data_IF_397858804445
#
_entry.id   IF_397858804445
#
_cell.length_a   1.000
_cell.length_b   1.000
_cell.length_c   1.000
_cell.angle_alpha   90.00
_cell.angle_beta   90.00
_cell.angle_gamma   90.00
#
_symmetry.space_group_name_H-M   'P 1'
#
loop_
_entity.id
_entity.type
_entity.pdbx_description
1 polymer ?
#
# COMPACT_ATOMS: atom_id res chain seq x y z
N UNK A 1 29.06 -60.94 3.70
CA UNK A 1 27.93 -61.50 4.25
C UNK A 1 26.79 -60.53 4.28
N UNK A 2 25.65 -60.00 3.59
CA UNK A 2 24.66 -59.28 3.62
C UNK A 2 23.80 -59.68 4.73
N UNK A 3 23.26 -58.58 5.70
CA UNK A 3 22.74 -58.56 6.52
C UNK A 3 21.26 -58.94 6.27
N UNK A 4 20.16 -59.56 6.27
CA UNK A 4 19.01 -59.52 5.85
C UNK A 4 18.19 -59.21 6.70
N UNK A 5 17.30 -57.61 6.29
CA UNK A 5 16.49 -57.05 6.92
C UNK A 5 15.30 -57.14 6.82
N UNK A 6 14.41 -57.86 7.64
CA UNK A 6 13.51 -58.27 7.96
C UNK A 6 12.50 -56.94 7.54
N UNK A 7 11.30 -57.01 6.64
CA UNK A 7 10.77 -56.08 5.94
C UNK A 7 8.97 -55.64 6.70
N UNK A 8 9.62 -55.93 7.75
CA UNK A 8 7.97 -55.85 8.62
C UNK A 8 8.47 -55.20 9.97
N UNK A 9 8.82 -54.13 9.66
CA UNK A 9 8.10 -53.00 10.85
C UNK A 9 7.82 -51.58 10.19
N UNK A 10 6.00 -51.68 9.34
CA UNK A 10 5.97 -50.40 9.39
C UNK A 10 5.47 -49.78 10.70
N UNK A 11 6.20 -48.77 10.83
CA UNK A 11 5.49 -47.29 11.80
C UNK A 11 4.13 -48.29 12.31
N UNK A 12 3.63 -47.97 13.31
CA UNK A 12 1.97 -47.69 13.25
C UNK A 12 1.56 -46.28 13.35
N UNK A 13 0.15 -46.80 11.95
CA UNK A 13 0.03 -45.35 11.29
C UNK A 13 -0.71 -44.53 12.37
N UNK A 14 -0.47 -43.67 13.13
CA UNK A 14 -1.12 -42.67 13.69
C UNK A 14 -2.22 -42.33 12.65
N UNK A 15 -3.34 -43.05 14.02
CA UNK A 15 -4.76 -42.67 13.86
C UNK A 15 -5.25 -40.89 13.50
N UNK A 16 -4.51 -40.49 12.72
CA UNK A 16 -4.80 -39.14 12.28
C UNK A 16 -6.45 -38.61 12.35
N UNK A 17 -6.82 -38.53 13.57
CA UNK A 17 -8.09 -38.10 13.67
C UNK A 17 -8.84 -36.38 12.65
N UNK A 18 -9.09 -37.30 11.50
CA UNK A 18 -9.48 -36.56 10.57
C UNK A 18 -10.14 -35.43 11.15
N UNK A 19 -9.77 -34.06 11.02
CA UNK A 19 -10.46 -32.94 11.74
C UNK A 19 -11.81 -32.80 11.29
N UNK A 20 -12.74 -32.51 11.85
CA UNK A 20 -14.22 -32.70 11.74
C UNK A 20 -14.73 -31.26 10.75
N UNK A 21 -14.87 -31.78 9.52
CA UNK A 21 -15.34 -30.65 8.40
C UNK A 21 -16.52 -30.35 9.06
N UNK A 22 -17.28 -29.23 8.57
CA UNK A 22 -16.35 -27.48 8.77
C UNK A 22 -16.02 -27.51 10.41
N UNK A 23 -14.85 -27.14 10.48
CA UNK A 23 -13.79 -26.47 11.60
C UNK A 23 -14.58 -25.61 12.29
N UNK A 24 -14.62 -26.00 13.92
CA UNK A 24 -15.24 -24.73 14.81
C UNK A 24 -14.41 -23.85 14.72
N UNK A 25 -15.33 -22.62 14.14
CA UNK A 25 -14.59 -21.13 13.78
C UNK A 25 -14.29 -20.62 15.12
N UNK A 26 -14.65 -21.15 16.15
CA UNK A 26 -14.13 -20.60 17.71
C UNK A 26 -12.53 -21.52 17.86
N UNK A 27 -13.18 -22.86 17.68
CA UNK A 27 -11.49 -23.16 17.87
C UNK A 27 -11.64 -23.40 19.76
N UNK A 28 -10.10 -23.37 19.65
CA UNK A 28 -9.65 -23.63 21.09
C UNK A 28 -10.01 -22.79 21.90
N UNK A 29 -10.66 -21.56 21.62
CA UNK A 29 -10.83 -20.51 22.03
C UNK A 29 -13.14 -20.75 22.94
N UNK A 30 -13.33 -21.73 21.85
CA UNK A 30 -14.96 -21.63 22.49
C UNK A 30 -15.22 -22.31 24.08
N UNK A 31 -14.34 -22.69 25.17
CA UNK A 31 -14.67 -23.14 26.06
C UNK A 31 -14.89 -21.41 27.11
N UNK A 32 -14.10 -20.71 26.40
CA UNK A 32 -13.86 -19.63 26.90
C UNK A 32 -14.87 -18.44 26.60
N UNK A 33 -15.40 -18.69 25.80
CA UNK A 33 -16.53 -17.45 24.95
C UNK A 33 -17.75 -18.13 25.46
N UNK A 34 -18.23 -19.53 25.60
CA UNK A 34 -18.86 -20.13 26.09
C UNK A 34 -19.01 -19.07 27.76
N UNK A 35 -17.76 -19.78 28.12
CA UNK A 35 -17.99 -19.24 29.61
C UNK A 35 -18.23 -17.29 29.86
N UNK A 36 -17.78 -17.00 28.82
CA UNK A 36 -18.06 -15.38 29.25
C UNK A 36 -19.94 -15.06 28.22
N UNK A 37 -20.12 -16.08 27.89
CA UNK A 37 -21.32 -15.71 27.31
C UNK A 37 -22.56 -16.07 28.32
N UNK A 38 -21.99 -16.98 29.25
CA UNK A 38 -23.21 -17.50 31.00
C UNK A 38 -22.98 -16.57 31.55
N UNK A 39 -22.01 -16.15 31.73
CA UNK A 39 -21.98 -14.93 32.33
C UNK A 39 -22.40 -13.52 32.27
N UNK A 40 -22.15 -13.06 30.97
CA UNK A 40 -23.05 -12.02 29.92
C UNK A 40 -24.84 -12.33 30.66
N UNK A 41 -25.16 -13.45 30.25
CA UNK A 41 -26.81 -13.71 30.49
C UNK A 41 -27.20 -14.02 31.97
N UNK A 42 -26.30 -14.77 32.77
CA UNK A 42 -26.33 -14.54 34.01
C UNK A 42 -26.73 -13.05 34.92
N UNK A 43 -25.59 -12.34 34.19
CA UNK A 43 -26.27 -10.77 34.68
C UNK A 43 -26.99 -9.76 33.80
N UNK A 44 -27.59 -10.63 32.19
CA UNK A 44 -28.65 -9.67 32.03
C UNK A 44 -29.87 -10.68 32.98
N UNK A 45 -30.05 -12.08 33.56
CA UNK A 45 -31.08 -12.09 34.29
C UNK A 45 -31.09 -11.42 35.35
N UNK A 46 -30.17 -10.93 36.50
CA UNK A 46 -30.15 -10.76 37.16
C UNK A 46 -30.50 -8.57 37.17
N UNK A 47 -29.92 -8.24 36.12
CA UNK A 47 -30.77 -7.00 35.18
C UNK A 47 -32.28 -6.86 35.55
N UNK A 48 -32.41 -7.88 34.66
CA UNK A 48 -34.11 -8.01 34.36
C UNK A 48 -34.78 -8.16 35.66
N UNK A 49 -34.29 -8.63 36.50
CA UNK A 49 -35.01 -9.07 38.22
C UNK A 49 -34.90 -7.95 38.90
N UNK A 50 -33.47 -6.84 38.89
CA UNK A 50 -33.38 -5.79 39.49
C UNK A 50 -34.11 -4.50 38.49
N UNK A 51 -34.74 -3.33 39.31
CA UNK A 51 -34.95 -2.33 38.30
C UNK A 51 -34.04 -1.42 38.68
N UNK A 52 -33.35 -1.25 37.26
CA UNK A 52 -32.14 -0.29 36.88
C UNK A 52 -32.43 0.81 37.38
N UNK A 53 -32.44 1.64 38.49
CA UNK A 53 -32.81 2.82 39.27
C UNK A 53 -32.22 3.80 38.03
N UNK A 54 -32.70 4.68 37.76
CA UNK A 54 -32.60 5.76 36.80
C UNK A 54 -31.44 6.45 36.53
N UNK A 55 -30.92 6.08 37.73
CA UNK A 55 -28.94 6.89 37.81
C UNK A 55 -28.25 6.01 37.34
N UNK A 56 -28.33 4.19 37.40
CA UNK A 56 -27.46 3.80 36.80
C UNK A 56 -27.99 3.52 34.74
N UNK A 57 -28.58 3.95 34.42
CA UNK A 57 -29.02 3.89 33.35
C UNK A 57 -28.11 5.04 32.58
N UNK A 58 -28.54 6.47 33.20
CA UNK A 58 -28.25 7.36 32.79
C UNK A 58 -26.69 8.13 33.21
N UNK A 59 -25.88 6.77 34.01
CA UNK A 59 -24.49 6.54 34.18
C UNK A 59 -24.23 5.74 32.76
N UNK A 60 -24.71 4.85 32.75
CA UNK A 60 -24.44 3.66 31.17
C UNK A 60 -24.42 4.52 30.27
N UNK A 61 -25.34 5.17 30.04
CA UNK A 61 -25.79 6.06 28.84
C UNK A 61 -24.58 7.39 28.11
N UNK A 62 -24.27 7.86 29.63
CA UNK A 62 -23.56 9.13 29.82
C UNK A 62 -21.96 8.15 29.32
N UNK A 63 -21.37 7.22 29.74
CA UNK A 63 -20.05 6.42 29.64
C UNK A 63 -20.28 5.78 27.91
N UNK A 64 -21.28 5.84 27.55
CA UNK A 64 -21.61 5.31 26.55
C UNK A 64 -20.93 6.44 25.23
N UNK A 65 -21.78 7.77 25.84
CA UNK A 65 -21.63 8.74 24.86
C UNK A 65 -20.11 9.33 25.26
N UNK A 66 -19.74 9.14 26.30
CA UNK A 66 -17.97 9.62 26.20
C UNK A 66 -17.49 8.67 25.72
N UNK A 67 -17.44 7.56 25.82
CA UNK A 67 -16.91 6.31 24.96
C UNK A 67 -16.95 6.75 23.00
N UNK A 68 -18.18 7.34 22.90
CA UNK A 68 -18.34 7.55 21.17
C UNK A 68 -17.44 8.76 21.05
N UNK A 69 -17.96 9.83 21.92
CA UNK A 69 -17.52 10.64 22.03
C UNK A 69 -15.37 10.87 21.57
N UNK A 70 -14.90 10.14 22.63
CA UNK A 70 -13.45 9.59 22.56
C UNK A 70 -12.65 8.89 21.23
N UNK A 71 -14.06 7.78 20.38
CA UNK A 71 -13.57 6.90 19.42
C UNK A 71 -13.68 8.26 18.50
N UNK A 72 -14.26 9.01 18.17
CA UNK A 72 -14.83 10.66 17.15
C UNK A 72 -13.22 11.20 17.17
N UNK A 73 -12.89 11.56 18.41
CA UNK A 73 -11.48 12.54 18.39
C UNK A 73 -10.04 11.74 17.94
N UNK A 74 -9.88 10.29 18.31
CA UNK A 74 -8.91 10.00 17.38
C UNK A 74 -9.37 9.89 15.81
N UNK A 75 -9.30 10.63 15.10
CA UNK A 75 -9.25 10.62 14.07
C UNK A 75 -7.58 10.36 13.68
N UNK A 76 -7.80 8.93 13.28
CA UNK A 76 -6.13 8.26 12.76
C UNK A 76 -5.89 8.98 11.76
N UNK A 77 -4.79 9.97 11.34
CA UNK A 77 -4.54 9.98 10.00
C UNK A 77 -5.01 9.71 9.30
N UNK A 78 -5.43 9.88 7.70
CA UNK A 78 -6.30 9.22 6.93
C UNK A 78 -4.86 8.79 5.89
N UNK A 79 -4.18 8.19 5.98
CA UNK A 79 -2.98 7.81 4.78
C UNK A 79 -3.61 7.54 3.84
N UNK A 80 -2.86 8.52 2.73
CA UNK A 80 -3.18 8.58 0.83
C UNK A 80 -1.86 8.35 0.61
N UNK A 81 -1.53 7.60 -0.68
CA UNK A 81 -0.85 7.29 -1.06
C UNK A 81 -0.89 8.24 -2.55
N UNK A 82 0.65 8.60 -2.33
CA UNK A 82 1.20 9.66 -3.38
C UNK A 82 0.52 9.52 -4.64
N UNK A 83 0.54 8.10 -5.12
CA UNK A 83 -0.01 7.82 -6.23
C UNK A 83 -1.78 7.76 -6.45
N UNK A 84 -2.20 8.04 -5.74
CA UNK A 84 -3.62 7.79 -5.34
C UNK A 84 -4.00 9.46 -5.57
N UNK A 85 -3.52 10.60 -5.68
CA UNK A 85 -3.59 11.85 -5.45
C UNK A 85 -4.53 12.64 -6.92
N UNK A 86 -3.88 11.80 -8.05
CA UNK A 86 -4.55 12.06 -9.11
C UNK A 86 -6.31 11.76 -9.03
N UNK A 87 -6.44 10.53 -8.90
CA UNK A 87 -7.88 10.05 -8.24
C UNK A 87 -8.77 11.02 -7.76
N UNK A 88 -7.83 11.69 -6.51
CA UNK A 88 -8.05 12.36 -5.42
C UNK A 88 -8.45 13.82 -6.21
N UNK A 89 -8.13 14.42 -6.43
CA UNK A 89 -8.24 15.59 -7.42
C UNK A 89 -9.41 15.36 -8.58
N UNK A 90 -9.00 14.27 -9.36
CA UNK A 90 -10.48 14.10 -10.37
C UNK A 90 -11.81 13.62 -9.94
N UNK A 91 -11.70 12.76 -8.51
CA UNK A 91 -13.71 13.09 -7.87
C UNK A 91 -12.91 12.98 -6.61
N UNK A 92 -12.86 13.61 -5.64
CA UNK A 92 -12.89 13.85 -4.47
C UNK A 92 -13.78 12.98 -3.86
N UNK A 93 -15.37 13.11 -4.20
CA UNK A 93 -16.38 11.94 -3.77
C UNK A 93 -16.45 10.71 -3.51
N UNK A 94 -15.97 10.40 -4.94
CA UNK A 94 -15.55 8.57 -5.02
C UNK A 94 -14.47 8.02 -4.17
N UNK A 95 -13.56 9.31 -4.49
CA UNK A 95 -12.04 8.81 -3.24
C UNK A 95 -12.84 8.58 -1.74
N UNK A 96 -13.13 9.52 -1.72
CA UNK A 96 -13.61 9.57 0.25
C UNK A 96 -14.76 8.64 -0.14
N UNK A 97 -15.25 7.77 -1.11
CA UNK A 97 -16.11 6.29 -0.53
C UNK A 97 -15.72 5.79 -0.50
N UNK A 98 -14.36 5.32 -1.23
CA UNK A 98 -13.75 4.66 -1.29
C UNK A 98 -12.40 4.30 -0.22
N UNK A 99 -11.97 5.21 0.14
CA UNK A 99 -11.38 4.92 0.96
C UNK A 99 -12.65 4.42 2.92
N UNK A 100 -13.68 5.33 2.89
CA UNK A 100 -14.75 4.66 4.05
C UNK A 100 -14.92 3.43 4.08
N UNK A 101 -14.88 3.27 2.44
CA UNK A 101 -15.23 1.41 2.36
C UNK A 101 -14.48 1.13 1.50
N UNK A 102 -13.74 -0.06 1.32
CA UNK A 102 -12.17 -0.47 0.63
C UNK A 102 -13.23 -1.67 0.29
N UNK A 103 -13.26 -1.42 -0.91
CA UNK A 103 -13.61 -2.91 -1.96
C UNK A 103 -12.43 -3.30 -2.78
N UNK A 104 -12.21 -5.05 -2.03
CA UNK A 104 -10.98 -5.57 -2.63
C UNK A 104 -11.48 -5.79 -4.40
N UNK A 105 -10.39 -4.91 -5.06
CA UNK A 105 -10.52 -5.18 -6.66
C UNK A 105 -9.51 -6.53 -6.99
N UNK A 106 -10.05 -7.54 -8.20
CA UNK A 106 -9.07 -8.08 -8.90
C UNK A 106 -7.62 -7.47 -9.41
N UNK A 107 -6.87 -7.97 -9.20
CA UNK A 107 -5.84 -7.39 -9.80
C UNK A 107 -5.75 -7.96 -11.22
N UNK A 108 -5.48 -6.24 -12.22
CA UNK A 108 -5.30 -6.57 -13.34
C UNK A 108 -4.26 -6.95 -14.21
N UNK A 109 -3.60 -7.73 -14.95
CA UNK A 109 -2.62 -8.02 -15.61
C UNK A 109 -1.99 -7.29 -15.98
N UNK A 110 -2.05 -5.40 -16.93
CA UNK A 110 -1.39 -4.90 -16.41
C UNK A 110 -0.42 -4.16 -14.63
N UNK A 111 -1.53 -4.39 -13.90
CA UNK A 111 -1.09 -4.02 -12.44
C UNK A 111 0.18 -5.29 -12.12
N UNK A 112 -0.06 -5.97 -12.56
CA UNK A 112 0.51 -7.25 -12.26
C UNK A 112 2.21 -6.80 -12.78
N UNK A 113 2.06 -6.65 -14.28
CA UNK A 113 3.21 -6.38 -15.39
C UNK A 113 3.66 -5.65 -14.76
N UNK A 114 3.37 -4.18 -14.41
CA UNK A 114 3.58 -3.01 -13.54
C UNK A 114 4.60 -3.42 -12.67
N UNK A 115 3.94 -4.21 -11.42
CA UNK A 115 4.96 -4.64 -10.65
C UNK A 115 6.24 -5.37 -10.46
N UNK A 116 6.00 -6.37 -11.80
CA UNK A 116 7.20 -7.01 -12.09
C UNK A 116 8.34 -6.40 -12.50
N UNK A 117 8.14 -5.39 -13.68
CA UNK A 117 8.57 -4.25 -14.06
C UNK A 117 9.49 -3.56 -12.85
N UNK A 118 8.92 -2.84 -12.10
CA UNK A 118 9.40 -2.09 -10.75
C UNK A 118 10.40 -3.13 -10.12
N UNK A 119 9.97 -4.42 -9.81
CA UNK A 119 10.68 -5.54 -9.00
C UNK A 119 12.27 -5.63 -10.00
N UNK A 120 12.23 -5.76 -11.25
CA UNK A 120 12.82 -5.98 -11.81
C UNK A 120 14.03 -4.89 -11.95
N UNK A 121 13.50 -3.18 -12.43
CA UNK A 121 14.30 -1.98 -11.95
C UNK A 121 15.08 -2.13 -10.70
N UNK A 122 14.21 -2.51 -9.69
CA UNK A 122 14.86 -2.73 -8.21
C UNK A 122 15.87 -3.60 -8.16
N UNK A 123 16.09 -5.02 -8.91
CA UNK A 123 16.96 -5.85 -8.90
C UNK A 123 18.03 -5.46 -9.37
N UNK A 124 17.86 -4.54 -10.52
CA UNK A 124 19.31 -4.37 -11.32
C UNK A 124 20.46 -3.44 -10.86
N UNK A 125 19.64 -2.48 -9.31
CA UNK A 125 20.33 -1.75 -8.57
C UNK A 125 20.81 -2.46 -7.34
N UNK A 126 20.21 -3.41 -7.01
CA UNK A 126 20.75 -4.16 -5.75
C UNK A 126 21.60 -4.84 -5.87
N UNK A 127 22.73 -5.26 -5.60
CA UNK A 127 24.04 -5.78 -5.74
C UNK A 127 24.18 -6.89 -4.55
N UNK A 128 22.94 -6.92 -3.50
CA UNK A 128 22.90 -7.33 -2.36
C UNK A 128 22.30 -8.60 -2.30
N UNK A 129 21.27 -8.72 -3.22
CA UNK A 129 20.54 -10.41 -2.75
C UNK A 129 19.99 -11.11 -4.00
N UNK A 130 20.56 -12.17 -4.27
CA UNK A 130 19.81 -13.09 -4.69
C UNK A 130 19.02 -13.52 -3.79
N UNK A 131 17.72 -12.95 -4.09
CA UNK A 131 16.53 -13.37 -3.59
C UNK A 131 15.94 -14.75 -4.24
N UNK A 132 15.05 -15.46 -3.85
CA UNK A 132 14.92 -16.16 -4.45
C UNK A 132 14.03 -15.76 -5.24
N UNK A 133 13.60 -16.01 -6.84
CA UNK A 133 12.66 -15.53 -7.81
C UNK A 133 11.54 -16.34 -6.92
N UNK A 134 10.79 -16.04 -6.33
CA UNK A 134 9.37 -16.18 -6.59
C UNK A 134 9.06 -16.03 -7.83
N UNK A 135 9.06 -17.26 -8.32
CA UNK A 135 8.14 -18.13 -9.60
C UNK A 135 6.57 -17.48 -9.33
N UNK A 136 6.03 -16.56 -9.33
CA UNK A 136 4.47 -16.13 -9.71
C UNK A 136 4.44 -17.47 -10.08
N UNK A 137 3.62 -18.18 -10.54
CA UNK A 137 3.70 -19.09 -11.34
C UNK A 137 2.91 -18.93 -12.38
N UNK A 138 3.03 -19.77 -13.41
CA UNK A 138 2.80 -19.37 -14.77
C UNK A 138 1.43 -18.86 -15.11
N UNK A 139 1.27 -17.38 -15.02
CA UNK A 139 -0.44 -17.60 -14.75
C UNK A 139 0.04 -17.24 -16.41
N UNK A 140 -1.42 -18.04 -17.16
CA UNK A 140 -1.61 -18.04 -18.81
C UNK A 140 -2.22 -16.57 -19.39
N UNK A 141 -0.37 -15.77 -19.31
CA UNK A 141 -0.44 -14.70 -19.42
C UNK A 141 -0.63 -14.88 -20.75
N UNK A 142 -1.59 -14.02 -21.47
CA UNK A 142 -1.40 -13.67 -22.81
C UNK A 142 -0.17 -13.54 -23.35
N UNK A 143 0.50 -14.26 -24.80
CA UNK A 143 1.85 -13.87 -25.41
C UNK A 143 2.45 -12.41 -25.38
N UNK A 144 1.07 -11.36 -25.61
CA UNK A 144 1.35 -10.29 -26.20
C UNK A 144 1.89 -9.67 -24.53
N UNK A 145 0.94 -9.59 -24.10
CA UNK A 145 1.75 -9.85 -22.41
C UNK A 145 3.32 -9.69 -21.75
N UNK A 146 2.99 -10.96 -21.90
CA UNK A 146 5.26 -11.08 -21.37
C UNK A 146 5.69 -10.80 -22.67
N UNK A 147 5.51 -10.30 -23.81
CA UNK A 147 6.54 -10.04 -24.74
C UNK A 147 6.58 -8.04 -24.11
N UNK A 148 5.42 -7.57 -23.88
CA UNK A 148 5.46 -6.00 -23.57
C UNK A 148 6.60 -6.24 -22.53
N UNK A 149 6.50 -6.60 -21.39
CA UNK A 149 7.11 -6.75 -20.48
C UNK A 149 8.69 -6.88 -20.86
N UNK A 150 8.96 -7.59 -21.54
CA UNK A 150 10.61 -7.77 -21.96
C UNK A 150 10.54 -6.64 -22.43
N UNK A 151 9.75 -6.07 -23.86
CA UNK A 151 10.32 -4.77 -24.52
C UNK A 151 10.69 -3.39 -23.11
N UNK A 152 9.92 -3.47 -22.12
CA UNK A 152 10.36 -2.69 -20.98
C UNK A 152 11.31 -2.88 -20.33
N UNK A 153 12.10 -4.03 -19.85
CA UNK A 153 12.60 -4.02 -19.58
C UNK A 153 14.06 -3.79 -20.23
N UNK A 154 14.06 -4.14 -21.98
CA UNK A 154 15.26 -3.95 -22.38
C UNK A 154 15.62 -2.66 -22.82
N UNK A 155 14.21 -1.57 -23.04
CA UNK A 155 14.04 0.28 -22.63
C UNK A 155 14.69 0.20 -21.43
N UNK A 156 14.34 -0.37 -20.57
CA UNK A 156 15.37 0.23 -19.50
C UNK A 156 16.69 -0.05 -19.56
N UNK A 157 17.07 -0.76 -19.40
CA UNK A 157 18.64 -1.40 -20.24
C UNK A 157 19.40 -0.67 -21.12
N UNK A 158 18.62 0.47 -22.02
CA UNK A 158 19.18 1.21 -23.37
C UNK A 158 19.07 2.73 -22.17
N UNK A 159 18.46 2.71 -21.68
CA UNK A 159 17.95 4.19 -20.98
C UNK A 159 19.46 4.50 -20.03
N UNK A 160 19.90 5.63 -19.80
CA UNK A 160 20.72 6.78 -19.03
C UNK A 160 20.53 5.90 -17.83
N UNK A 161 19.33 5.59 -17.28
CA UNK A 161 19.60 5.25 -15.50
C UNK A 161 19.86 4.09 -15.03
N UNK A 162 20.09 2.89 -16.22
CA UNK A 162 20.77 1.20 -16.27
C UNK A 162 22.06 1.87 -16.06
N UNK A 163 23.01 2.64 -16.16
CA UNK A 163 24.40 3.34 -15.67
C UNK A 163 24.50 3.93 -14.69
N UNK A 164 23.53 4.46 -14.13
CA UNK A 164 23.61 5.42 -12.86
C UNK A 164 23.56 4.43 -11.76
N UNK A 165 24.63 4.98 -10.92
CA UNK A 165 23.99 4.51 -9.24
C UNK A 165 23.23 5.37 -8.65
N UNK A 166 21.89 4.74 -7.96
CA UNK A 166 21.16 5.98 -7.49
C UNK A 166 21.31 5.99 -5.93
N UNK A 167 20.78 7.19 -5.28
CA UNK A 167 20.94 7.45 -4.26
C UNK A 167 20.47 6.56 -2.68
N UNK A 168 19.06 6.30 -3.92
CA UNK A 168 17.86 5.28 -3.26
C UNK A 168 16.95 5.25 -3.70
N UNK A 169 16.55 3.60 -3.97
CA UNK A 169 15.70 3.15 -4.31
C UNK A 169 14.64 2.41 -3.79
N UNK A 170 13.53 2.30 -4.03
CA UNK A 170 12.03 2.25 -3.35
C UNK A 170 11.96 2.78 -2.01
N UNK A 171 11.97 4.46 -1.62
CA UNK A 171 12.11 4.93 -0.79
C UNK A 171 11.30 5.12 -0.42
N UNK A 172 10.09 4.66 1.08
CA UNK A 172 9.02 5.19 1.76
C UNK A 172 9.48 5.94 2.02
N UNK A 173 8.70 7.35 2.33
CA UNK A 173 8.43 8.25 2.70
C UNK A 173 6.98 8.96 3.47
N UNK A 174 7.06 9.71 4.56
CA UNK A 174 5.95 10.13 4.86
C UNK A 174 5.29 11.65 4.57
N UNK A 175 4.54 12.54 4.37
CA UNK A 175 5.09 13.59 4.41
C UNK A 175 3.15 13.80 4.88
N UNK A 176 3.68 14.84 5.92
CA UNK A 176 1.85 15.39 7.18
C UNK A 176 1.62 16.53 5.99
N UNK A 177 0.28 16.72 5.82
CA UNK A 177 -0.64 17.52 5.21
C UNK A 177 -1.71 17.78 6.02
N UNK A 178 -2.12 18.69 6.71
CA UNK A 178 -2.79 18.61 8.08
C UNK A 178 -3.34 18.01 8.93
N UNK A 179 -4.44 17.12 8.92
CA UNK A 179 -4.95 15.21 9.50
C UNK A 179 -4.57 14.24 8.82
N UNK A 180 -3.80 14.72 7.58
CA UNK A 180 -3.78 13.51 6.78
C UNK A 180 -1.78 12.94 6.59
N UNK A 181 -1.44 11.67 6.02
CA UNK A 181 -0.12 11.86 5.31
C UNK A 181 -0.46 10.81 4.24
N UNK A 182 0.34 11.73 3.76
CA UNK A 182 0.59 11.30 2.51
C UNK A 182 1.74 9.75 2.08
N UNK A 183 1.77 8.88 1.96
CA UNK A 183 2.60 8.03 1.68
C UNK A 183 3.21 8.17 0.50
N UNK A 184 4.59 8.19 0.05
CA UNK A 184 5.38 8.16 -0.69
C UNK A 184 6.50 7.45 -1.02
N UNK A 185 6.20 6.74 -1.93
CA UNK A 185 7.20 5.59 -2.16
C UNK A 185 7.75 5.76 -4.06
N UNK A 186 9.05 6.47 -3.34
CA UNK A 186 9.55 6.33 -4.57
C UNK A 186 10.45 5.40 -5.20
N UNK A 187 10.03 5.47 -6.54
CA UNK A 187 11.03 4.80 -7.28
C UNK A 187 12.51 4.78 -6.99
N UNK A 188 13.34 5.86 -7.36
CA UNK A 188 14.24 5.87 -7.88
C UNK A 188 15.11 7.82 -7.28
N UNK A 189 15.41 7.64 -6.84
CA UNK A 189 16.26 9.09 -6.63
C UNK A 189 18.22 9.05 -7.17
N UNK A 190 18.38 9.64 -7.68
CA UNK A 190 19.65 10.03 -8.32
C UNK A 190 20.23 11.63 -7.88
N UNK A 191 21.96 11.35 -7.78
CA UNK A 191 22.37 12.54 -7.51
C UNK A 191 22.47 13.30 -8.83
N UNK A 192 22.77 14.74 -8.64
CA UNK A 192 22.75 15.74 -9.92
C UNK A 192 23.84 16.35 -9.54
N UNK A 193 24.70 17.67 -10.41
CA UNK A 193 25.44 18.20 -9.88
C UNK A 193 25.00 19.57 -8.87
N UNK A 194 23.32 19.72 -9.44
CA UNK A 194 22.78 20.76 -8.47
C UNK A 194 22.47 20.10 -6.94
N UNK A 195 22.13 18.66 -7.02
CA UNK A 195 20.80 18.20 -6.06
C UNK A 195 20.84 16.75 -6.29
N UNK A 196 19.33 16.79 -6.28
CA UNK A 196 18.52 14.94 -7.14
C UNK A 196 17.72 15.21 -7.76
N UNK A 197 17.74 14.38 -8.46
CA UNK A 197 16.86 14.08 -9.18
C UNK A 197 15.60 12.69 -8.98
N UNK A 198 14.33 12.62 -8.94
CA UNK A 198 13.42 11.72 -8.63
C UNK A 198 13.46 11.62 -9.81
N UNK A 199 12.83 9.95 -9.71
CA UNK A 199 12.39 9.38 -11.09
C UNK A 199 11.55 8.21 -11.24
N UNK A 200 10.33 8.37 -11.73
CA UNK A 200 9.23 7.33 -10.86
C UNK A 200 8.81 6.64 -12.31
N UNK A 201 8.91 5.24 -12.38
CA UNK A 201 8.86 4.39 -13.70
C UNK A 201 7.18 4.20 -14.17
N UNK A 202 7.13 4.22 -15.09
CA UNK A 202 5.43 4.60 -15.37
C UNK A 202 5.50 3.14 -17.03
N UNK A 203 4.56 2.23 -16.36
CA UNK A 203 4.39 1.18 -17.41
C UNK A 203 3.22 1.93 -18.65
N UNK A 204 2.75 2.32 -18.28
CA UNK A 204 0.99 2.42 -18.58
C UNK A 204 1.58 3.67 -19.85
N UNK A 205 0.70 4.41 -20.70
CA UNK A 205 1.00 5.71 -21.51
C UNK A 205 1.15 6.55 -21.17
N UNK A 206 2.24 7.31 -21.90
CA UNK A 206 2.88 8.76 -21.49
C UNK A 206 1.52 9.77 -21.70
N UNK A 207 1.37 11.07 -20.62
CA UNK A 207 0.30 11.83 -20.91
C UNK A 207 0.12 12.92 -22.10
N UNK A 208 -0.91 12.43 -22.89
CA UNK A 208 -1.48 13.34 -23.93
C UNK A 208 -1.55 14.79 -24.32
N UNK A 209 -1.43 15.45 -23.15
CA UNK A 209 -1.59 17.04 -22.81
C UNK A 209 -0.55 17.34 -21.48
N UNK A 210 -0.89 19.01 -21.03
CA UNK A 210 -0.62 19.67 -20.43
C UNK A 210 -1.10 19.04 -18.85
N UNK A 211 -2.79 18.98 -19.50
CA UNK A 211 -3.62 18.70 -18.34
C UNK A 211 -3.70 17.42 -17.75
N UNK A 212 -3.44 16.36 -18.63
CA UNK A 212 -3.17 15.24 -17.84
C UNK A 212 -1.78 15.22 -17.44
N UNK A 213 -0.77 15.55 -17.48
CA UNK A 213 0.50 15.61 -17.11
C UNK A 213 0.65 16.35 -15.48
N UNK A 214 -0.46 17.43 -15.61
CA UNK A 214 -0.39 18.30 -14.22
C UNK A 214 -1.16 17.36 -13.07
N UNK A 215 -2.25 16.65 -13.91
CA UNK A 215 -2.70 16.13 -12.44
C UNK A 215 -2.02 14.74 -12.21
N UNK A 216 -1.30 14.27 -12.74
CA UNK A 216 -0.02 12.98 -12.53
C UNK A 216 1.11 13.88 -11.80
N UNK A 217 1.42 14.98 -12.06
CA UNK A 217 2.07 15.50 -10.98
C UNK A 217 2.55 16.07 -9.76
N UNK A 218 1.26 15.50 -9.26
CA UNK A 218 0.58 15.83 -7.86
C UNK A 218 1.87 14.81 -7.02
N UNK A 219 1.71 13.56 -7.44
CA UNK A 219 2.67 12.43 -7.03
C UNK A 219 4.31 12.93 -7.32
N UNK A 220 4.61 13.54 -8.09
CA UNK A 220 6.20 13.74 -8.20
C UNK A 220 6.33 15.35 -7.12
N UNK A 221 5.64 16.33 -6.83
CA UNK A 221 5.07 17.14 -6.15
C UNK A 221 5.57 16.78 -4.80
N UNK A 222 4.55 15.80 -4.08
CA UNK A 222 4.71 14.63 -2.97
C UNK A 222 5.90 14.27 -3.01
N UNK A 223 6.65 13.97 -3.39
CA UNK A 223 8.01 12.97 -3.59
C UNK A 223 8.83 13.90 -3.36
N UNK A 224 9.19 14.47 -4.00
CA UNK A 224 10.16 16.31 -3.84
C UNK A 224 9.52 16.69 -2.32
N UNK A 225 8.30 17.14 -1.54
CA UNK A 225 8.23 17.66 -1.18
C UNK A 225 8.37 16.49 0.78
N UNK A 226 8.25 15.23 0.26
CA UNK A 226 8.81 14.62 1.29
C UNK A 226 10.13 13.91 1.20
N UNK A 227 11.30 13.99 0.20
CA UNK A 227 12.72 14.19 0.61
C UNK A 227 13.14 15.30 0.80
N UNK A 228 12.64 16.29 0.41
CA UNK A 228 13.31 17.81 0.90
C UNK A 228 12.72 17.80 2.42
N UNK A 229 11.67 17.35 3.10
CA UNK A 229 11.60 17.04 4.85
C UNK A 229 12.64 16.76 5.09
N UNK A 230 12.84 15.14 4.68
CA UNK A 230 13.41 14.02 5.01
C UNK A 230 14.94 14.27 5.16
N UNK A 231 15.11 15.23 4.37
CA UNK A 231 16.72 15.39 4.00
C UNK A 231 17.40 16.60 4.27
N UNK A 232 16.40 17.73 3.93
CA UNK A 232 16.77 18.97 4.36
C UNK A 232 16.83 19.67 2.94
N UNK A 233 17.54 19.09 1.81
CA UNK A 233 17.33 19.62 0.11
C UNK A 233 16.70 20.77 0.25
N UNK A 234 17.38 21.64 -0.36
CA UNK A 234 15.78 22.63 -0.65
C UNK A 234 15.22 22.42 -2.23
N UNK A 235 14.12 22.68 -1.97
CA UNK A 235 13.38 21.91 -3.44
C UNK A 235 13.35 22.49 -4.27
N UNK A 236 14.45 23.46 -4.56
CA UNK A 236 14.97 23.97 -5.43
C UNK A 236 15.91 22.95 -6.52
N UNK A 237 16.61 22.42 -5.41
CA UNK A 237 17.44 21.31 -6.07
C UNK A 237 17.10 19.92 -6.05
N UNK A 238 15.95 20.05 -5.90
CA UNK A 238 15.23 18.68 -6.28
C UNK A 238 14.53 18.51 -7.73
N UNK A 239 14.73 17.65 -8.39
CA UNK A 239 14.11 18.06 -9.86
C UNK A 239 13.38 16.25 -9.77
N UNK A 240 12.22 16.43 -10.64
CA UNK A 240 11.51 15.01 -10.36
C UNK A 240 11.23 14.60 -12.08
N UNK A 241 10.37 13.39 -12.69
CA UNK A 241 10.62 13.25 -13.85
C UNK A 241 9.99 11.97 -13.68
N UNK A 242 8.87 11.69 -14.62
CA UNK A 242 8.32 10.19 -15.05
C UNK A 242 9.29 9.60 -16.35
N UNK A 243 9.18 8.24 -16.00
CA UNK A 243 9.70 7.91 -17.12
C UNK A 243 8.73 6.65 -17.68
N UNK A 244 8.76 7.17 -19.01
CA UNK A 244 7.41 6.13 -19.28
C UNK A 244 8.25 4.48 -20.25
N UNK A 245 8.40 3.27 -19.99
CA UNK A 245 8.80 2.17 -20.18
C UNK A 245 8.29 1.85 -22.11
N UNK A 246 7.11 2.29 -22.10
CA UNK A 246 6.32 2.03 -23.39
C UNK A 246 6.97 2.82 -24.70
N UNK A 247 7.08 4.27 -24.27
CA UNK A 247 8.14 5.16 -24.80
C UNK A 247 9.34 5.25 -25.40
N UNK A 248 9.99 4.90 -24.34
CA UNK A 248 11.39 5.15 -23.56
C UNK A 248 11.39 6.60 -23.17
N UNK A 249 10.92 7.37 -22.38
CA UNK A 249 10.31 8.80 -22.62
C UNK A 249 10.43 9.23 -21.27
N UNK A 250 11.85 9.88 -20.84
CA UNK A 250 11.50 10.88 -19.76
C UNK A 250 10.82 12.08 -19.83
N UNK A 251 9.56 12.42 -19.18
CA UNK A 251 8.63 13.54 -19.36
C UNK A 251 8.72 14.36 -17.67
N UNK A 252 9.54 15.40 -17.50
CA UNK A 252 9.51 16.35 -16.73
C UNK A 252 7.74 17.42 -16.68
N UNK A 253 7.19 17.56 -15.56
CA UNK A 253 6.55 18.15 -15.44
C UNK A 253 7.51 20.15 -15.67
N UNK A 254 6.82 20.93 -16.20
CA UNK A 254 7.22 22.56 -16.29
C UNK A 254 6.78 22.79 -15.27
N UNK A 255 5.80 22.67 -14.25
CA UNK A 255 5.39 22.98 -12.98
C UNK A 255 5.15 21.91 -11.99
N UNK A 256 5.92 21.82 -10.46
CA UNK A 256 5.52 21.33 -9.76
C UNK A 256 4.73 21.90 -8.69
N UNK A 257 4.10 21.90 -7.79
CA UNK A 257 3.51 22.55 -6.84
C UNK A 257 4.66 22.92 -5.38
N UNK A 258 4.51 23.88 -4.75
CA UNK A 258 5.38 24.01 -4.07
C UNK A 258 4.61 23.86 -2.60
N UNK A 259 4.80 23.50 -0.94
CA UNK A 259 4.29 23.02 -0.70
C UNK A 259 3.32 23.55 -0.30
N UNK A 260 2.83 25.03 -0.30
CA UNK A 260 2.04 25.70 -0.06
C UNK A 260 0.55 25.66 -0.99
N UNK A 261 0.88 25.62 -2.06
CA UNK A 261 0.39 24.68 -3.58
C UNK A 261 0.18 23.93 -3.04
N UNK A 262 0.61 22.58 -2.96
CA UNK A 262 0.23 20.93 -2.90
C UNK A 262 -0.85 21.25 -1.72
N UNK A 263 -1.00 21.51 -0.54
CA UNK A 263 -1.26 21.89 0.76
C UNK A 263 -2.91 22.65 0.45
N UNK A 264 -2.55 23.54 -0.11
CA UNK A 264 -4.09 24.26 -0.81
C UNK A 264 -4.46 23.39 -1.79
N UNK A 265 -4.43 22.52 -2.87
CA UNK A 265 -5.15 21.71 -3.53
C UNK A 265 -5.52 20.14 -2.89
N UNK A 266 -4.84 19.73 -1.70
CA UNK A 266 -5.70 18.56 -1.33
C UNK A 266 -6.10 19.07 0.03
N UNK A 267 -6.11 20.62 0.88
CA UNK A 267 -7.22 20.57 1.60
C UNK A 267 -8.89 20.81 0.62
N UNK A 268 -8.35 21.59 -0.10
CA UNK A 268 -9.90 22.20 -1.50
C UNK A 268 -10.56 20.64 -1.18
N UNK A 269 -9.70 19.83 -2.22
CA UNK A 269 -9.71 18.30 -2.34
C UNK A 269 -10.55 17.24 -0.88
N UNK A 270 -10.19 17.62 -0.32
CA UNK A 270 -10.48 16.64 1.11
C UNK A 270 -11.90 17.45 1.84
N UNK A 271 -11.95 18.80 0.94
CA UNK A 271 -13.12 19.67 1.92
C UNK A 271 -12.99 19.62 3.28
N UNK A 272 -11.70 20.01 3.88
CA UNK A 272 -11.53 20.84 5.35
C UNK A 272 -11.58 22.22 5.03
#
# INVERSE_FOLDING_TARGET
>A
IPGNLSPDTAPPARESELPLWPRDPLGSRRPLLESAAALVTAAQREAEQGEPTRAALARIRQEMLMAHATLQQVSNPVRIPASSLEQLIADPDAFRSALARPVPRRPHAAALRGTLFHRFVEEQFDVSLPGPVLSIGESEDAPEDALALEDWKEAFLRSEFATHTPLAIEAELHYPVGAHLIICKIDAVFATESGVHIVDWKTGKAPRNEEELAAKSLQLAAYRLAWAQWTGTALADIGASFWFAQSSRLVTPSHLPDAMEFETLLVEALGE
#
